data_IF_809061681714
#
_entry.id   IF_809061681714
#
_cell.length_a   1.000
_cell.length_b   1.000
_cell.length_c   1.000
_cell.angle_alpha   90.00
_cell.angle_beta   90.00
_cell.angle_gamma   90.00
#
_symmetry.space_group_name_H-M   'P 1'
#
loop_
_entity.id
_entity.type
_entity.pdbx_description
1 polymer ?
#
# COMPACT_ATOMS: atom_id res chain seq x y z
N UNK A 1 24.09 -7.28 -0.23
CA UNK A 1 22.42 -7.34 -0.97
C UNK A 1 21.86 -6.34 -1.62
N UNK A 2 21.47 -7.17 -2.37
CA UNK A 2 20.68 -6.09 -3.90
C UNK A 2 19.72 -4.84 -3.37
N UNK A 3 20.17 -3.82 -3.14
CA UNK A 3 18.62 -2.84 -3.06
C UNK A 3 17.69 -3.14 -3.84
N UNK A 4 16.38 -2.66 -3.23
CA UNK A 4 15.33 -3.58 -3.40
C UNK A 4 14.88 -1.83 -4.63
N UNK A 5 14.70 -2.11 -5.47
CA UNK A 5 13.49 -0.72 -5.89
C UNK A 5 11.90 -0.97 -6.13
N UNK A 6 11.58 0.22 -5.72
CA UNK A 6 10.17 0.56 -5.49
C UNK A 6 9.75 0.04 -7.01
N UNK A 7 8.84 -0.23 -7.20
CA UNK A 7 7.57 -0.91 -8.15
C UNK A 7 7.12 0.65 -9.06
N UNK A 8 6.90 1.41 -9.93
CA UNK A 8 6.25 2.34 -11.09
C UNK A 8 5.12 2.54 -10.89
N UNK A 9 4.11 3.16 -10.27
CA UNK A 9 2.86 3.34 -10.73
C UNK A 9 2.73 3.05 -12.40
N UNK A 10 1.29 2.35 -12.94
CA UNK A 10 0.95 2.83 -13.79
C UNK A 10 1.61 1.81 -15.23
N UNK A 11 3.06 1.15 -14.51
CA UNK A 11 3.23 0.11 -15.65
C UNK A 11 2.53 -1.15 -15.36
N UNK A 12 2.32 -1.69 -16.31
CA UNK A 12 1.34 -3.13 -16.32
C UNK A 12 0.19 -2.76 -14.97
N UNK A 13 -0.48 -1.65 -15.84
CA UNK A 13 -1.35 -1.67 -15.23
C UNK A 13 -2.83 -2.33 -15.28
N UNK A 14 -3.31 -3.08 -14.46
CA UNK A 14 -4.95 -3.92 -14.46
C UNK A 14 -5.67 -3.49 -15.07
N UNK A 15 -6.15 -2.53 -15.12
CA UNK A 15 -7.28 -1.47 -15.46
C UNK A 15 -8.16 -0.46 -14.64
N UNK A 16 -8.99 -0.97 -14.85
CA UNK A 16 -10.31 -0.45 -13.49
C UNK A 16 -10.47 -1.94 -12.40
N UNK A 17 -10.99 -1.27 -11.42
CA UNK A 17 -11.02 -2.14 -10.14
C UNK A 17 -10.42 -1.58 -8.74
N UNK A 18 -10.67 -1.82 -7.60
CA UNK A 18 -10.21 -2.09 -6.58
C UNK A 18 -8.83 -2.22 -5.78
N UNK A 19 -7.75 -1.18 -5.50
CA UNK A 19 -6.77 -1.65 -5.24
C UNK A 19 -6.39 -1.83 -3.39
N UNK A 20 -5.73 -2.61 -2.96
CA UNK A 20 -5.89 -2.91 -1.25
C UNK A 20 -4.03 -2.10 -1.00
N UNK A 21 -3.96 -1.65 -0.15
CA UNK A 21 -2.79 -1.22 0.59
C UNK A 21 -2.64 -1.81 1.45
N UNK A 22 -0.92 -1.83 1.59
CA UNK A 22 -0.52 -2.16 3.33
C UNK A 22 0.61 -1.46 3.88
N UNK A 23 0.20 -0.72 4.95
CA UNK A 23 1.61 -0.21 6.06
C UNK A 23 1.62 -1.63 6.99
N UNK A 24 3.02 -1.72 6.97
CA UNK A 24 3.28 -3.10 7.37
C UNK A 24 4.63 -2.53 8.49
N UNK A 25 3.95 -2.72 9.91
CA UNK A 25 4.40 -2.36 11.61
C UNK A 25 5.15 -3.38 11.64
N UNK A 26 5.83 -3.87 12.65
CA UNK A 26 6.00 -5.20 13.45
C UNK A 26 5.04 -5.82 14.53
N UNK A 27 4.25 -5.23 15.23
CA UNK A 27 2.73 -5.37 15.49
C UNK A 27 1.52 -5.28 14.79
N UNK A 28 1.30 -4.48 13.96
CA UNK A 28 0.38 -4.13 13.21
C UNK A 28 0.17 -4.07 11.75
N UNK A 29 -0.84 -3.84 11.03
CA UNK A 29 -0.66 -3.93 9.60
C UNK A 29 -1.63 -3.14 9.46
N UNK A 30 -1.56 -1.80 9.03
CA UNK A 30 -2.73 -0.65 8.42
C UNK A 30 -3.07 -1.24 7.05
N UNK A 31 -4.41 -1.54 6.73
CA UNK A 31 -5.18 -1.82 5.63
C UNK A 31 -6.03 -0.44 4.94
N UNK A 32 -5.89 -0.27 3.86
CA UNK A 32 -6.33 0.78 3.23
C UNK A 32 -7.32 -0.48 1.72
N UNK A 33 -8.29 0.60 1.36
CA UNK A 33 -8.82 -0.01 -0.31
C UNK A 33 -9.35 1.32 -1.36
N UNK A 34 -9.17 1.30 -2.32
CA UNK A 34 -9.65 2.20 -3.08
C UNK A 34 -11.37 2.33 -3.49
N UNK A 35 -11.77 2.92 -4.30
CA UNK A 35 -12.71 2.63 -5.02
C UNK A 35 -12.56 2.44 -6.32
N UNK A 36 -13.59 1.49 -6.89
CA UNK A 36 -13.15 0.73 -8.18
C UNK A 36 -12.75 1.46 -9.32
N UNK A 37 -13.09 3.21 -9.19
CA UNK A 37 -12.52 3.93 -9.97
C UNK A 37 -10.89 4.07 -10.36
N UNK A 38 -10.59 3.79 -8.99
CA UNK A 38 -9.38 3.84 -8.48
C UNK A 38 -8.71 5.35 -8.24
N UNK A 39 -9.61 6.47 -7.60
CA UNK A 39 -9.28 7.17 -7.88
C UNK A 39 -9.02 7.87 -5.98
N UNK A 40 -9.73 7.14 -5.26
CA UNK A 40 -9.74 7.64 -3.81
C UNK A 40 -9.77 6.47 -2.67
N UNK A 41 -8.64 6.80 -1.91
CA UNK A 41 -8.12 5.79 -0.86
C UNK A 41 -8.82 6.08 0.08
N UNK A 42 -9.43 4.36 0.97
CA UNK A 42 -10.12 4.77 2.14
C UNK A 42 -9.71 3.70 3.14
N UNK A 43 -9.43 4.22 4.43
CA UNK A 43 -8.77 2.80 5.75
C UNK A 43 -9.96 1.88 5.55
N UNK A 44 -9.69 0.70 5.82
CA UNK A 44 -10.38 -0.68 5.81
C UNK A 44 -10.38 -0.90 7.37
N UNK A 45 -9.14 -1.12 8.14
CA UNK A 45 -8.86 -1.90 9.82
C UNK A 45 -7.31 -1.59 9.68
N UNK A 46 -7.26 -2.14 11.25
CA UNK A 46 -5.71 -2.84 11.08
C UNK A 46 -5.39 -4.04 11.31
N UNK A 47 -4.97 -5.00 10.74
CA UNK A 47 -4.91 -6.23 11.00
C UNK A 47 -4.26 -6.45 12.17
N UNK A 48 -3.45 -7.20 13.35
CA UNK A 48 -2.85 -7.48 14.30
C UNK A 48 -1.95 -8.43 13.85
N UNK A 49 -0.35 -8.19 13.51
CA UNK A 49 0.78 -8.77 13.04
C UNK A 49 1.01 -9.95 13.84
N UNK A 50 1.24 -11.21 13.31
CA UNK A 50 1.18 -12.52 14.19
C UNK A 50 2.15 -13.10 13.86
N UNK A 51 2.86 -13.06 12.38
CA UNK A 51 3.55 -13.62 11.93
C UNK A 51 5.37 -13.10 12.10
N UNK A 52 5.84 -13.72 12.81
CA UNK A 52 7.41 -13.55 12.66
C UNK A 52 8.30 -14.01 11.47
N UNK A 53 9.68 -13.78 11.00
CA UNK A 53 10.04 -13.94 10.01
C UNK A 53 10.69 -15.40 9.53
N UNK A 54 10.58 -16.57 10.63
CA UNK A 54 10.65 -17.40 10.65
C UNK A 54 9.30 -18.23 10.94
N UNK A 55 8.35 -17.56 11.32
CA UNK A 55 7.21 -18.37 11.44
C UNK A 55 6.47 -18.95 9.66
N UNK A 56 5.72 -20.13 9.70
CA UNK A 56 4.84 -20.40 9.04
C UNK A 56 3.50 -19.36 9.06
N UNK A 57 2.87 -18.98 7.85
CA UNK A 57 1.82 -18.15 7.87
C UNK A 57 0.81 -18.22 9.20
N UNK A 58 0.22 -17.27 9.61
CA UNK A 58 -0.78 -17.77 10.34
C UNK A 58 -1.79 -16.24 10.21
N UNK A 59 -2.54 -15.77 10.89
CA UNK A 59 -4.13 -15.18 11.08
C UNK A 59 -4.27 -13.78 10.40
N UNK A 60 -2.81 -13.18 10.08
CA UNK A 60 -2.45 -12.11 9.88
C UNK A 60 -2.32 -12.11 8.35
N UNK A 61 -2.25 -13.40 7.96
CA UNK A 61 -1.65 -13.26 6.49
C UNK A 61 -3.02 -13.95 5.49
N UNK A 62 -3.54 -14.66 6.38
CA UNK A 62 -5.24 -15.54 6.07
C UNK A 62 -6.16 -14.27 6.01
N UNK A 63 -6.04 -13.12 7.02
CA UNK A 63 -6.84 -12.16 7.04
C UNK A 63 -6.68 -11.17 5.70
N UNK A 64 -5.45 -10.87 5.65
CA UNK A 64 -5.43 -9.97 4.13
C UNK A 64 -6.07 -10.72 2.89
N UNK A 65 -5.50 -11.98 3.25
CA UNK A 65 -6.55 -12.48 1.72
C UNK A 65 -7.60 -12.70 1.50
N UNK A 66 -8.53 -12.92 2.96
CA UNK A 66 -9.56 -12.41 2.92
C UNK A 66 -10.26 -10.91 2.44
N UNK A 67 -9.54 -10.34 2.80
CA UNK A 67 -9.45 -8.64 2.51
C UNK A 67 -9.61 -8.58 0.80
N UNK A 68 -8.35 -8.74 0.19
CA UNK A 68 -8.06 -9.17 -1.19
C UNK A 68 -9.31 -10.39 -2.05
N UNK A 69 -9.87 -11.09 -1.59
CA UNK A 69 -11.14 -11.87 -2.35
C UNK A 69 -12.49 -10.52 -1.78
N UNK A 70 -12.55 -10.06 -0.67
CA UNK A 70 -14.22 -9.93 -0.37
C UNK A 70 -13.63 -7.80 -1.40
N UNK A 71 -12.94 -7.54 -1.42
CA UNK A 71 -12.65 -6.48 -2.17
C UNK A 71 -12.28 -6.51 -3.56
N UNK A 72 -12.51 -8.21 -4.32
CA UNK A 72 -12.25 -8.63 -5.28
C UNK A 72 -10.80 -7.16 -6.16
N UNK A 73 -9.82 -7.19 -5.12
CA UNK A 73 -8.90 -6.20 -5.42
C UNK A 73 -7.73 -6.90 -6.43
N UNK A 74 -7.64 -5.62 -7.57
CA UNK A 74 -6.76 -5.97 -9.56
C UNK A 74 -5.67 -5.87 -8.85
N UNK A 75 -5.17 -5.22 -7.83
CA UNK A 75 -3.70 -5.08 -7.10
C UNK A 75 -3.66 -5.02 -5.80
N UNK A 76 -2.26 -5.19 -5.16
CA UNK A 76 -2.00 -5.37 -3.75
C UNK A 76 -0.85 -4.28 -3.57
N UNK A 77 -0.90 -3.02 -2.79
CA UNK A 77 0.14 -2.35 -2.74
C UNK A 77 0.84 -2.64 -1.42
N UNK A 78 2.17 -2.75 -1.03
CA UNK A 78 2.37 -2.49 -0.14
C UNK A 78 3.57 -1.94 0.46
N UNK A 79 3.61 -0.82 1.19
CA UNK A 79 4.46 0.28 1.24
C UNK A 79 6.03 -0.13 1.63
N UNK A 80 7.31 0.53 1.17
CA UNK A 80 8.26 -0.17 1.25
C UNK A 80 8.80 1.12 1.71
N UNK A 81 9.42 1.41 3.13
CA UNK A 81 10.14 2.29 4.20
C UNK A 81 11.23 2.79 3.40
N UNK A 82 11.47 3.98 2.90
CA UNK A 82 13.08 4.62 2.95
C UNK A 82 13.47 4.74 3.70
N UNK A 83 14.64 4.14 4.68
CA UNK A 83 15.29 4.82 5.75
C UNK A 83 16.12 5.75 5.13
N UNK A 84 16.02 7.04 5.72
CA UNK A 84 17.12 7.79 5.76
C UNK A 84 18.10 7.69 6.05
N UNK A 85 18.94 6.45 5.61
CA UNK A 85 20.21 5.45 5.66
C UNK A 85 19.74 4.33 4.90
N UNK A 86 19.26 4.27 3.77
CA UNK A 86 18.93 3.31 2.66
C UNK A 86 20.28 1.83 2.83
N UNK A 87 19.66 1.17 3.29
CA UNK A 87 19.83 -0.35 3.43
C UNK A 87 19.54 -1.21 4.50
N UNK A 88 18.79 -2.19 4.30
CA UNK A 88 18.32 -3.34 5.41
C UNK A 88 17.76 -2.91 6.82
N UNK A 89 16.98 -1.90 6.43
CA UNK A 89 15.98 -1.82 7.98
C UNK A 89 14.84 -2.73 8.31
N UNK A 90 14.79 -3.14 9.71
CA UNK A 90 14.18 -4.07 9.96
C UNK A 90 12.26 -3.68 9.20
N UNK A 91 12.24 -2.84 9.01
CA UNK A 91 10.84 -2.50 8.42
C UNK A 91 10.96 -2.82 6.96
N UNK A 92 11.90 -2.34 6.26
CA UNK A 92 12.41 -3.03 5.00
C UNK A 92 11.97 -4.73 5.23
N UNK A 93 12.54 -5.19 5.52
CA UNK A 93 12.58 -6.88 5.74
C UNK A 93 11.25 -6.99 5.68
N UNK A 94 10.16 -6.41 7.00
CA UNK A 94 8.41 -6.70 7.11
C UNK A 94 8.12 -6.75 5.73
N UNK A 95 7.82 -5.72 4.95
CA UNK A 95 7.38 -5.17 4.14
C UNK A 95 7.44 -6.28 2.90
N UNK A 96 9.01 -6.71 2.59
CA UNK A 96 9.50 -7.39 1.44
C UNK A 96 8.76 -9.36 2.04
N UNK A 97 8.55 -9.24 3.15
CA UNK A 97 8.79 -10.93 3.41
C UNK A 97 6.96 -10.63 3.47
N UNK A 98 6.14 -9.77 4.19
CA UNK A 98 4.55 -10.41 3.89
C UNK A 98 4.14 -9.82 2.38
N UNK A 99 4.77 -8.66 1.57
CA UNK A 99 4.24 -9.32 0.25
C UNK A 99 5.00 -10.49 -0.38
N UNK A 100 5.98 -11.27 -0.11
CA UNK A 100 6.59 -12.27 -0.56
C UNK A 100 5.60 -13.55 0.02
N UNK A 101 4.85 -13.54 1.21
CA UNK A 101 3.67 -14.54 1.49
C UNK A 101 2.55 -14.05 0.99
N UNK A 102 2.26 -13.09 0.38
CA UNK A 102 0.75 -13.35 -0.39
C UNK A 102 1.09 -13.14 -1.98
N UNK A 103 1.79 -12.98 -2.41
CA UNK A 103 2.00 -13.21 -3.63
C UNK A 103 2.33 -14.54 -3.73
N UNK A 104 3.09 -15.56 -2.86
CA UNK A 104 3.12 -16.70 -2.73
C UNK A 104 2.09 -18.13 -2.35
N UNK A 105 0.84 -17.39 -1.37
CA UNK A 105 -0.60 -17.82 -1.17
C UNK A 105 -1.70 -17.31 -2.41
N UNK A 106 -1.18 -16.17 -3.16
CA UNK A 106 -2.47 -15.81 -4.09
C UNK A 106 -1.93 -16.94 -4.94
N UNK A 107 -0.58 -17.02 -5.94
CA UNK A 107 -0.67 -17.75 -6.68
C UNK A 107 -0.75 -19.32 -6.31
N UNK A 108 -0.58 -20.24 -5.38
CA UNK A 108 -1.05 -21.09 -4.89
C UNK A 108 -2.21 -21.38 -4.89
N UNK A 109 -3.69 -20.25 -4.91
CA UNK A 109 -4.80 -20.21 -4.66
C UNK A 109 -5.57 -20.06 -5.96
N UNK A 110 -4.50 -19.46 -7.31
CA UNK A 110 -4.87 -18.99 -8.55
C UNK A 110 -5.10 -20.27 -9.28
N UNK A 111 -6.15 -20.94 -9.41
CA UNK A 111 -7.58 -22.02 -10.45
C UNK A 111 -6.99 -21.25 -12.16
N UNK A 112 -6.97 -22.16 -12.90
CA UNK A 112 -6.80 -21.43 -14.82
C UNK A 112 -7.16 -21.13 -15.10
N UNK A 113 -8.23 -20.04 -14.45
CA UNK A 113 -9.00 -18.62 -14.42
C UNK A 113 -8.57 -18.00 -14.11
N UNK A 114 -8.46 -17.66 -13.15
CA UNK A 114 -7.91 -16.64 -12.57
C UNK A 114 -6.50 -16.23 -12.33
N UNK A 115 -6.00 -14.79 -12.98
CA UNK A 115 -4.62 -14.74 -12.59
C UNK A 115 -4.93 -13.63 -11.51
N UNK A 116 -4.08 -13.63 -10.42
CA UNK A 116 -3.85 -13.89 -8.85
C UNK A 116 -3.29 -11.99 -9.00
N UNK A 117 -3.89 -11.41 -8.59
CA UNK A 117 -3.31 -9.86 -8.43
C UNK A 117 -2.22 -9.65 -7.94
N UNK A 118 -0.88 -8.56 -8.67
CA UNK A 118 -0.34 -8.30 -8.79
C UNK A 118 0.20 -7.85 -7.28
N UNK A 119 1.13 -8.47 -6.56
CA UNK A 119 1.49 -7.47 -5.50
C UNK A 119 2.89 -6.58 -5.51
N UNK A 120 2.82 -4.83 -5.46
CA UNK A 120 3.79 -4.61 -5.61
C UNK A 120 4.21 -3.78 -4.24
N UNK A 121 5.51 -3.46 -4.15
CA UNK A 121 5.91 -2.05 -3.88
C UNK A 121 6.06 -1.34 -3.93
N UNK A 122 5.30 -0.41 -3.00
CA UNK A 122 5.11 1.37 -3.37
C UNK A 122 6.39 1.92 -2.59
N UNK A 123 6.81 3.18 -2.81
CA UNK A 123 8.18 3.92 -2.29
C UNK A 123 6.88 4.49 -1.09
N UNK A 124 7.68 4.55 0.13
CA UNK A 124 6.72 5.20 1.14
C UNK A 124 8.44 6.45 1.34
N UNK A 125 7.33 8.01 1.40
CA UNK A 125 8.14 8.64 1.41
C UNK A 125 7.47 9.27 3.33
N UNK A 126 8.20 8.86 4.21
CA UNK A 126 7.84 9.09 5.35
C UNK A 126 7.16 11.03 5.81
N UNK A 127 5.87 10.67 6.05
CA UNK A 127 4.98 11.81 6.27
C UNK A 127 4.84 11.68 8.29
N UNK A 128 4.59 10.52 8.58
CA UNK A 128 4.57 9.99 10.11
C UNK A 128 5.01 11.35 10.95
N UNK A 129 5.69 11.83 10.76
CA UNK A 129 6.13 13.35 11.60
C UNK A 129 5.49 14.17 11.91
N UNK A 130 4.80 14.55 10.64
CA UNK A 130 3.60 15.46 10.44
C UNK A 130 1.72 15.11 11.33
N UNK A 131 1.99 13.89 10.86
CA UNK A 131 0.45 13.24 11.30
C UNK A 131 0.66 12.94 13.19
N UNK A 132 1.81 12.13 13.53
CA UNK A 132 2.17 11.96 14.80
C UNK A 132 1.56 13.56 15.27
N UNK A 133 2.05 14.72 15.00
CA UNK A 133 2.50 15.68 15.73
C UNK A 133 0.90 16.21 15.58
N UNK A 134 0.11 16.48 14.68
CA UNK A 134 -1.53 16.72 14.40
C UNK A 134 -2.35 15.80 15.30
N UNK A 135 -2.22 14.76 16.14
CA UNK A 135 -2.77 14.03 16.94
C UNK A 135 -2.16 14.09 17.95
N UNK A 136 -1.15 14.23 18.58
CA UNK A 136 -0.60 14.63 19.96
C UNK A 136 -1.47 15.80 20.35
N UNK A 137 -1.52 17.33 19.19
CA UNK A 137 -1.93 18.39 20.09
C UNK A 137 -3.59 18.15 19.38
N UNK A 138 -4.39 17.14 19.20
CA UNK A 138 -5.67 17.06 19.24
C UNK A 138 -6.47 16.14 20.52
N UNK A 139 -5.59 15.72 21.20
CA UNK A 139 -6.11 15.49 22.55
C UNK A 139 -6.14 14.15 22.96
N UNK A 140 -6.21 13.09 21.21
CA UNK A 140 -6.62 12.14 21.32
C UNK A 140 -5.75 11.10 22.23
N UNK A 141 -6.18 10.19 22.98
CA UNK A 141 -5.13 9.52 23.34
C UNK A 141 -4.31 8.82 23.04
N UNK A 142 -3.37 8.00 23.45
CA UNK A 142 -2.04 7.67 22.26
C UNK A 142 -2.31 6.26 21.71
N UNK A 143 -3.03 5.65 22.51
CA UNK A 143 -3.62 4.20 22.25
C UNK A 143 -4.29 4.85 20.64
N UNK A 144 -5.62 5.32 21.03
CA UNK A 144 -6.31 5.55 19.95
C UNK A 144 -5.51 6.37 18.49
N UNK A 145 -5.31 7.09 18.89
CA UNK A 145 -4.41 7.82 17.94
C UNK A 145 -3.50 7.03 17.58
N UNK A 146 -2.88 6.07 17.73
CA UNK A 146 -2.19 4.90 16.59
C UNK A 146 -2.78 4.05 16.20
N UNK A 147 -4.15 3.68 16.34
CA UNK A 147 -4.98 3.07 15.31
C UNK A 147 -5.43 3.93 14.17
N UNK A 148 -5.46 5.54 14.44
CA UNK A 148 -6.07 6.57 13.28
C UNK A 148 -4.72 6.50 12.47
N UNK A 149 -3.56 6.63 12.88
CA UNK A 149 -2.18 6.97 12.22
C UNK A 149 -2.02 5.39 11.31
N UNK A 150 -1.65 4.27 12.04
CA UNK A 150 -1.60 3.04 10.85
C UNK A 150 -2.59 3.04 10.18
N UNK A 151 -4.48 3.10 10.35
CA UNK A 151 -5.38 3.22 8.88
C UNK A 151 -4.91 4.77 7.82
N UNK A 152 -3.95 6.01 8.65
CA UNK A 152 -3.91 6.69 7.25
C UNK A 152 -2.43 6.59 6.69
N UNK A 153 -1.53 5.78 7.16
CA UNK A 153 -0.15 5.24 6.95
C UNK A 153 -0.42 4.50 5.61
N UNK A 154 -2.08 3.60 5.77
CA UNK A 154 -2.08 2.13 4.55
C UNK A 154 -2.67 3.68 3.65
N UNK A 155 -3.80 4.70 3.69
CA UNK A 155 -4.59 5.23 2.52
C UNK A 155 -3.34 6.60 2.00
N UNK A 156 -2.57 6.76 2.30
CA UNK A 156 -1.79 7.51 2.11
C UNK A 156 -0.64 6.86 1.18
N UNK A 157 -0.05 5.81 1.50
CA UNK A 157 0.49 4.87 0.45
C UNK A 157 -0.47 4.43 -0.90
N UNK A 158 -1.49 4.49 -0.22
CA UNK A 158 -2.71 4.01 -1.37
C UNK A 158 -2.79 5.26 -2.52
N UNK A 159 -3.01 6.17 -1.74
CA UNK A 159 -3.26 7.44 -2.71
C UNK A 159 -2.50 8.16 -3.33
N UNK A 160 -0.98 7.82 -2.71
CA UNK A 160 -0.19 7.97 -3.50
C UNK A 160 0.27 7.48 -4.75
N UNK A 161 -0.32 5.89 -4.38
CA UNK A 161 0.06 5.15 -5.73
C UNK A 161 -1.00 5.40 -6.99
N UNK A 162 -2.28 5.72 -6.38
CA UNK A 162 -3.28 6.17 -7.28
C UNK A 162 -2.93 7.20 -7.83
N UNK A 163 -2.41 8.55 -7.36
CA UNK A 163 -2.15 9.58 -7.95
C UNK A 163 -0.94 9.02 -8.85
N UNK A 164 -0.06 8.88 -8.66
CA UNK A 164 0.71 7.93 -9.90
C UNK A 164 0.12 7.40 -10.81
N UNK A 165 -0.17 6.76 -10.44
CA UNK A 165 -1.08 5.73 -11.50
C UNK A 165 -2.00 6.85 -12.85
N UNK A 166 -2.91 7.57 -11.59
CA UNK A 166 -3.51 8.26 -12.95
C UNK A 166 -2.30 9.38 -13.63
N UNK A 167 -1.11 10.07 -13.04
CA UNK A 167 -0.47 10.85 -13.76
C UNK A 167 0.59 9.88 -15.05
N UNK A 168 0.75 8.58 -14.54
CA UNK A 168 1.23 8.03 -15.51
C UNK A 168 0.12 7.31 -17.19
N UNK A 169 -0.94 7.31 -16.49
CA UNK A 169 -2.30 7.10 -17.88
C UNK A 169 -2.27 8.29 -18.43
N UNK A 170 -2.36 9.14 -18.06
CA UNK A 170 -2.58 10.48 -18.83
C UNK A 170 -2.06 10.46 -20.33
N UNK A 171 -2.93 10.70 -21.37
CA UNK A 171 -3.14 11.43 -22.37
C UNK A 171 -1.59 12.12 -22.56
N UNK A 172 -0.83 11.92 -23.52
CA UNK A 172 0.78 12.88 -23.57
C UNK A 172 -0.27 14.36 -24.04
N UNK A 173 -0.99 14.30 -24.94
CA UNK A 173 -1.55 15.39 -25.48
C UNK A 173 -2.33 17.12 -24.60
N UNK A 174 -2.26 16.42 -23.53
CA UNK A 174 -3.04 17.20 -22.75
C UNK A 174 -1.79 18.04 -21.57
N UNK A 175 -1.06 17.75 -21.97
CA UNK A 175 0.11 18.38 -21.50
C UNK A 175 1.09 20.12 -22.17
N UNK A 176 0.47 19.68 -23.07
CA UNK A 176 1.11 20.15 -24.52
C UNK A 176 0.22 21.57 -25.26
N UNK A 177 -0.97 21.99 -24.43
CA UNK A 177 -1.54 23.14 -24.91
C UNK A 177 -1.53 24.24 -24.13
N UNK A 178 -0.65 25.46 -25.30
CA UNK A 178 -0.14 26.81 -24.38
C UNK A 178 -1.43 27.34 -23.88
N UNK A 179 -1.35 27.88 -22.58
CA UNK A 179 -2.38 28.41 -22.02
C UNK A 179 -2.61 30.16 -22.60
N UNK A 180 -3.75 29.87 -23.46
CA UNK A 180 -3.98 31.23 -23.90
C UNK A 180 -4.32 31.83 -22.96
N UNK A 181 -3.58 32.87 -22.39
CA UNK A 181 -3.68 34.18 -21.65
C UNK A 181 -4.27 35.24 -22.69
N UNK A 182 -5.40 35.59 -23.01
CA UNK A 182 -5.57 36.46 -23.80
C UNK A 182 -6.07 37.74 -22.50
N UNK A 183 -5.23 38.58 -21.75
CA UNK A 183 -5.88 40.23 -21.98
C UNK A 183 -4.67 41.09 -22.61
#
# INVERSE_FOLDING_TARGET
>A
MAQVEPDIPGVDDPGQGRRLALDVGTVRIGVAVSNREATLATPVETVHRETGFKDRDKGDIDRILELIDFYEAVEVIVGLPRDLQGNGSKSVKHAKEIAFRIRRRLNRNANMDKVPPPVRLADERLTTVAATTALRASGVSEKKGRKVIDQAAAVEILQTWLDGRANALRPRDAIDQPSNSGD
#
